data_IF_367945585819
#
_entry.id   IF_367945585819
#
_cell.length_a   1.000
_cell.length_b   1.000
_cell.length_c   1.000
_cell.angle_alpha   90.00
_cell.angle_beta   90.00
_cell.angle_gamma   90.00
#
_symmetry.space_group_name_H-M   'P 1'
#
loop_
_entity.id
_entity.type
_entity.pdbx_description
1 polymer ?
#
# COMPACT_ATOMS: atom_id res chain seq x y z
N UNK A 1 1.26 -1.46 -13.90
CA UNK A 1 -0.04 -1.71 -13.94
C UNK A 1 -0.86 -0.62 -12.59
N UNK A 2 0.01 -0.75 -11.44
CA UNK A 2 -0.42 0.06 -10.31
C UNK A 2 -0.29 1.79 -10.60
N UNK A 3 1.26 2.40 -11.18
CA UNK A 3 1.33 3.72 -10.84
C UNK A 3 0.24 3.87 -11.93
N UNK A 4 -0.27 3.26 -13.10
CA UNK A 4 -1.01 3.81 -14.57
C UNK A 4 -2.66 3.93 -13.95
N UNK A 5 -2.29 3.30 -12.74
CA UNK A 5 -3.96 3.62 -12.24
C UNK A 5 -4.27 4.72 -11.26
N UNK A 6 -3.44 4.65 -9.99
CA UNK A 6 -3.61 5.42 -9.16
C UNK A 6 -2.51 6.67 -8.99
N UNK A 7 -1.47 7.52 -9.76
CA UNK A 7 -0.53 7.98 -10.38
C UNK A 7 -2.12 9.61 -9.62
N UNK A 8 -3.18 9.38 -10.42
CA UNK A 8 -4.05 10.79 -10.44
C UNK A 8 -4.60 10.80 -9.21
N UNK A 9 -4.63 9.79 -8.59
CA UNK A 9 -5.50 9.77 -7.27
C UNK A 9 -4.51 10.23 -6.09
N UNK A 10 -3.49 9.56 -6.15
CA UNK A 10 -2.82 9.56 -4.83
C UNK A 10 -1.47 9.57 -5.33
N UNK A 11 -1.08 9.75 -6.36
CA UNK A 11 0.33 9.83 -7.15
C UNK A 11 1.31 8.51 -6.75
N UNK A 12 0.24 7.47 -6.33
CA UNK A 12 0.76 6.30 -6.52
C UNK A 12 2.16 6.21 -5.05
N UNK A 13 1.46 6.10 -4.03
CA UNK A 13 2.39 5.30 -2.61
C UNK A 13 2.46 4.18 -2.86
N UNK A 14 1.41 3.06 -2.07
CA UNK A 14 1.41 1.82 -2.06
C UNK A 14 3.00 1.45 -0.91
N UNK A 15 3.99 2.01 -0.24
CA UNK A 15 5.00 1.74 -0.25
C UNK A 15 5.03 3.36 0.89
N UNK A 16 5.04 2.76 1.83
CA UNK A 16 5.39 4.14 3.13
C UNK A 16 6.77 4.64 3.21
N UNK A 17 8.12 3.91 2.95
CA UNK A 17 9.09 4.77 3.19
C UNK A 17 9.03 5.48 1.55
N UNK A 18 8.91 5.29 0.51
CA UNK A 18 9.08 5.84 -0.66
C UNK A 18 8.18 7.18 -0.70
N UNK A 19 6.70 7.15 0.59
CA UNK A 19 6.28 8.33 0.51
C UNK A 19 6.76 9.37 1.69
N UNK A 20 7.80 8.56 2.76
CA UNK A 20 8.27 9.49 3.80
C UNK A 20 9.80 9.79 3.17
N UNK A 21 10.39 9.54 2.24
CA UNK A 21 11.11 10.23 1.62
C UNK A 21 11.01 11.90 1.21
N UNK A 22 9.96 11.89 0.12
CA UNK A 22 9.63 13.13 -0.25
C UNK A 22 8.59 13.98 0.58
N UNK A 23 8.39 13.58 1.72
CA UNK A 23 7.55 14.09 2.49
C UNK A 23 8.33 15.14 3.59
N UNK A 24 9.29 14.49 3.76
CA UNK A 24 10.39 15.27 4.84
C UNK A 24 11.03 16.43 4.31
N UNK A 25 10.89 16.21 3.10
CA UNK A 25 11.92 17.69 2.24
C UNK A 25 11.05 18.39 2.03
N UNK A 26 9.32 17.92 1.76
CA UNK A 26 8.42 19.03 1.44
C UNK A 26 7.81 19.74 2.48
N UNK A 27 7.63 18.95 3.53
CA UNK A 27 6.92 19.18 4.76
C UNK A 27 5.44 19.67 4.92
N UNK A 28 5.00 20.44 5.78
CA UNK A 28 3.94 20.94 5.96
C UNK A 28 2.54 19.84 5.65
N UNK A 29 1.64 19.72 4.13
CA UNK A 29 0.91 19.18 4.01
C UNK A 29 1.27 17.85 3.62
N UNK A 30 2.36 17.72 3.51
CA UNK A 30 2.68 16.54 3.10
C UNK A 30 3.14 15.46 4.21
N UNK A 31 3.08 16.10 5.11
CA UNK A 31 3.80 15.54 6.65
C UNK A 31 2.73 15.08 6.96
N UNK A 32 1.85 16.10 7.32
CA UNK A 32 -0.19 15.85 7.60
C UNK A 32 -0.48 14.94 7.21
N UNK A 33 -0.15 14.78 5.64
CA UNK A 33 -1.14 13.25 4.89
C UNK A 33 -0.58 11.95 5.14
N UNK A 34 1.03 12.15 5.91
CA UNK A 34 1.98 10.65 5.69
C UNK A 34 1.24 9.96 5.95
N UNK A 35 0.38 9.71 7.59
CA UNK A 35 0.08 8.46 8.21
C UNK A 35 -0.55 7.84 7.36
N UNK A 36 -1.47 8.15 6.20
CA UNK A 36 -2.71 7.41 5.13
C UNK A 36 -1.76 6.54 4.28
N UNK A 37 -0.79 6.71 3.77
CA UNK A 37 0.32 6.27 3.19
C UNK A 37 1.01 5.61 3.94
N UNK A 38 1.22 5.31 5.21
CA UNK A 38 1.15 4.24 6.05
C UNK A 38 0.23 3.08 6.37
N UNK A 39 -0.76 3.76 6.85
CA UNK A 39 -1.93 2.61 7.12
C UNK A 39 -2.66 2.29 5.97
N UNK A 40 -3.09 2.88 5.23
CA UNK A 40 -3.81 2.24 4.16
C UNK A 40 -2.36 0.81 3.01
N UNK A 41 -1.32 1.11 3.20
CA UNK A 41 -0.82 0.17 2.53
C UNK A 41 -0.44 -0.94 3.05
N UNK A 42 -0.33 -0.78 4.35
CA UNK A 42 -0.03 -2.22 5.37
C UNK A 42 -1.49 -3.01 5.23
N UNK A 43 -2.51 -2.19 5.58
CA UNK A 43 -3.85 -2.63 5.86
C UNK A 43 -4.03 -3.42 4.69
N UNK A 44 -3.76 -2.90 3.46
CA UNK A 44 -4.05 -3.61 1.86
C UNK A 44 -2.94 -4.80 1.85
N UNK A 45 -1.75 -5.10 2.16
CA UNK A 45 -1.36 -5.88 2.22
C UNK A 45 -1.30 -6.88 3.31
N UNK A 46 -1.91 -7.12 4.35
CA UNK A 46 -2.24 -7.67 5.41
C UNK A 46 -3.56 -8.15 4.72
N UNK A 47 -4.54 -7.33 4.41
CA UNK A 47 -5.80 -8.13 3.67
C UNK A 47 -6.02 -8.71 2.78
N UNK A 48 -4.63 -8.47 1.08
CA UNK A 48 -4.02 -9.52 0.30
C UNK A 48 -3.35 -10.78 0.46
N UNK A 49 -2.70 -10.57 1.61
CA UNK A 49 -2.04 -11.51 2.03
C UNK A 49 -2.95 -12.67 2.68
N UNK A 50 -4.04 -12.44 3.60
CA UNK A 50 -4.87 -13.23 3.80
C UNK A 50 -5.90 -13.52 2.80
N UNK A 51 -6.54 -12.93 2.10
CA UNK A 51 -6.93 -13.37 1.05
C UNK A 51 -6.43 -14.36 -0.04
N UNK A 52 -5.13 -14.06 -0.49
CA UNK A 52 -4.45 -15.39 -1.10
C UNK A 52 -4.03 -16.54 -0.05
N UNK A 53 -3.98 -16.81 1.05
CA UNK A 53 -3.60 -17.68 2.03
C UNK A 53 -5.20 -18.30 1.62
N UNK A 54 -6.11 -17.71 1.92
CA UNK A 54 -7.40 -18.53 2.48
C UNK A 54 -7.93 -19.32 1.05
N UNK A 55 -7.36 -18.58 -0.51
CA UNK A 55 -7.47 -18.85 -1.38
C UNK A 55 -6.98 -20.16 -1.94
N UNK A 56 -5.25 -20.20 -1.60
CA UNK A 56 -4.80 -20.64 -1.84
C UNK A 56 -4.37 -22.28 -1.29
N UNK A 57 -4.50 -21.96 0.23
CA UNK A 57 -4.35 -22.92 1.08
C UNK A 57 -5.77 -24.19 0.57
N UNK A 58 -6.47 -24.15 -0.26
CA UNK A 58 -7.41 -24.73 -0.83
C UNK A 58 -7.19 -25.88 -1.82
N UNK A 59 -6.34 -25.24 -2.86
CA UNK A 59 -5.43 -26.07 -3.97
C UNK A 59 -3.65 -26.77 -3.09
N UNK A 60 -3.85 -26.43 -1.77
CA UNK A 60 -2.97 -27.31 -1.43
C UNK A 60 -2.89 -28.09 -1.10
N UNK A 61 -4.15 -28.61 0.23
CA UNK A 61 -5.15 -29.62 0.17
C UNK A 61 -5.57 -30.39 -0.21
N UNK A 62 -5.81 -30.25 -1.35
CA UNK A 62 -6.55 -31.07 -2.33
C UNK A 62 -5.45 -32.05 -3.43
N UNK A 63 -4.12 -32.23 -3.16
CA UNK A 63 -3.06 -32.93 -3.24
C UNK A 63 -2.93 -33.99 -1.89
#
# INVERSE_FOLDING_TARGET
LIHLISIPVTNTSVNPARSTGPAVFVGGWALCQLWLFWVAPIVGAIVAGLFYRALASESANAK
#
